data_IF_155310630675
#
_entry.id   IF_155310630675
#
_cell.length_a   1.000
_cell.length_b   1.000
_cell.length_c   1.000
_cell.angle_alpha   90.00
_cell.angle_beta   90.00
_cell.angle_gamma   90.00
#
_symmetry.space_group_name_H-M   'P 1'
#
loop_
_entity.id
_entity.type
_entity.pdbx_description
1 polymer ?
#
# COMPACT_ATOMS: atom_id res chain seq x y z
N UNK A 1 -7.80 -19.91 -12.47
CA UNK A 1 -8.70 -19.98 -11.12
C UNK A 1 -8.21 -20.62 -10.01
N UNK A 2 -7.88 -21.98 -9.74
CA UNK A 2 -7.57 -22.04 -9.27
C UNK A 2 -6.24 -21.76 -8.42
N UNK A 3 -5.52 -21.38 -9.11
CA UNK A 3 -4.15 -20.88 -8.85
C UNK A 3 -4.08 -19.90 -8.08
N UNK A 4 -5.29 -18.80 -9.03
CA UNK A 4 -5.10 -16.92 -7.99
C UNK A 4 -5.76 -17.85 -6.72
N UNK A 5 -6.89 -18.44 -6.89
CA UNK A 5 -7.06 -18.65 -5.49
C UNK A 5 -6.72 -19.30 -4.12
N UNK A 6 -5.71 -20.22 -4.48
CA UNK A 6 -4.76 -21.09 -4.18
C UNK A 6 -3.61 -19.86 -3.44
N UNK A 7 -2.69 -19.36 -4.29
CA UNK A 7 -2.16 -18.07 -3.93
C UNK A 7 -2.52 -17.36 -3.41
N UNK A 8 -3.60 -16.83 -2.92
CA UNK A 8 -4.70 -15.60 -2.62
C UNK A 8 -4.36 -15.95 -1.19
N UNK A 9 -5.63 -17.21 -1.16
CA UNK A 9 -5.81 -18.23 0.23
C UNK A 9 -4.47 -18.29 0.93
N UNK A 10 -3.67 -19.17 0.62
CA UNK A 10 -2.30 -19.04 1.05
C UNK A 10 -1.63 -18.02 1.79
N UNK A 11 -1.52 -16.73 0.64
CA UNK A 11 -0.88 -15.81 1.54
C UNK A 11 -1.60 -14.87 3.00
N UNK A 12 -3.22 -15.22 2.68
CA UNK A 12 -4.55 -14.66 3.54
C UNK A 12 -3.82 -15.28 4.87
N UNK A 13 -3.16 -16.75 4.77
CA UNK A 13 -3.21 -17.64 5.90
C UNK A 13 -2.01 -17.47 6.40
N UNK A 14 -0.75 -17.18 5.24
CA UNK A 14 0.45 -16.69 5.89
C UNK A 14 0.58 -15.37 6.88
N UNK A 15 -0.06 -14.81 6.71
CA UNK A 15 -0.37 -13.44 7.14
C UNK A 15 -1.13 -13.84 8.53
N UNK A 16 -1.53 -14.85 9.34
CA UNK A 16 -2.43 -15.35 10.77
C UNK A 16 -3.06 -16.17 10.78
N UNK A 17 -3.69 -16.24 11.83
CA UNK A 17 -4.50 -17.41 12.30
C UNK A 17 -6.10 -16.67 12.40
N UNK A 18 -6.24 -15.62 12.46
CA UNK A 18 -7.50 -14.86 12.55
C UNK A 18 -8.04 -14.64 11.31
N UNK A 19 -9.72 -14.49 11.41
CA UNK A 19 -10.30 -14.82 10.16
C UNK A 19 -10.21 -13.46 9.00
N UNK A 20 -9.91 -12.31 9.71
CA UNK A 20 -9.58 -10.94 8.95
C UNK A 20 -8.26 -11.18 7.59
N UNK A 21 -7.66 -12.01 8.19
CA UNK A 21 -6.27 -12.46 7.25
C UNK A 21 -7.09 -13.48 5.90
N UNK A 22 -7.79 -13.72 6.18
CA UNK A 22 -8.86 -15.41 5.48
C UNK A 22 -9.52 -14.61 4.24
N UNK A 23 -10.60 -13.71 5.23
CA UNK A 23 -11.33 -12.92 4.13
C UNK A 23 -10.25 -11.68 3.16
N UNK A 24 -9.15 -11.35 3.73
CA UNK A 24 -8.78 -10.58 3.10
C UNK A 24 -8.18 -11.31 1.77
N UNK A 25 -7.62 -12.40 1.98
CA UNK A 25 -6.94 -12.97 0.45
C UNK A 25 -8.22 -13.08 -0.26
N UNK A 26 -9.50 -13.96 0.47
CA UNK A 26 -10.36 -13.80 -0.63
C UNK A 26 -10.97 -12.70 -1.19
N UNK A 27 -11.03 -11.77 -0.77
CA UNK A 27 -11.26 -10.41 -0.82
C UNK A 27 -10.11 -9.98 -2.19
N UNK A 28 -8.85 -10.17 -2.45
CA UNK A 28 -8.29 -10.20 -3.58
C UNK A 28 -8.47 -11.15 -4.47
N UNK A 29 -8.46 -12.46 -4.11
CA UNK A 29 -9.21 -13.21 -4.90
C UNK A 29 -9.89 -13.23 -5.94
N UNK A 30 -11.36 -12.61 -4.74
CA UNK A 30 -12.42 -11.74 -5.95
C UNK A 30 -12.06 -10.64 -7.39
N UNK A 31 -11.57 -9.60 -6.22
CA UNK A 31 -11.05 -8.57 -7.19
C UNK A 31 -10.55 -8.59 -8.13
N UNK A 32 -8.96 -9.66 -8.25
CA UNK A 32 -8.50 -10.04 -9.65
C UNK A 32 -9.62 -11.20 -10.32
N UNK A 33 -10.19 -11.72 -10.09
CA UNK A 33 -11.29 -12.83 -10.70
C UNK A 33 -11.77 -11.47 -11.59
N UNK A 34 -12.87 -10.54 -10.88
CA UNK A 34 -13.70 -9.71 -11.15
C UNK A 34 -12.75 -8.51 -12.41
N UNK A 35 -11.40 -7.95 -12.11
CA UNK A 35 -10.50 -7.58 -13.14
C UNK A 35 -10.60 -8.69 -14.28
N UNK A 36 -9.79 -9.48 -14.00
CA UNK A 36 -9.55 -10.82 -15.42
C UNK A 36 -10.54 -10.75 -16.28
N UNK A 37 -11.77 -11.16 -15.97
CA UNK A 37 -13.35 -11.17 -16.57
C UNK A 37 -13.64 -10.23 -17.04
N UNK A 38 -14.04 -9.64 -16.67
CA UNK A 38 -14.78 -8.28 -16.86
C UNK A 38 -14.00 -6.78 -16.90
N UNK A 39 -13.59 -6.98 -15.83
CA UNK A 39 -13.08 -5.15 -15.58
C UNK A 39 -11.63 -4.73 -16.66
N UNK A 40 -10.86 -5.91 -16.36
CA UNK A 40 -9.67 -5.31 -16.85
C UNK A 40 -9.39 -4.99 -18.78
N UNK A 41 -10.51 -5.54 -19.49
CA UNK A 41 -10.37 -4.90 -20.98
C UNK A 41 -10.75 -2.91 -20.47
N UNK A 42 -12.11 -2.80 -20.05
CA UNK A 42 -12.72 -1.67 -19.68
C UNK A 42 -11.58 -0.64 -18.83
N UNK A 43 -11.00 -1.01 -17.93
CA UNK A 43 -9.26 -0.20 -17.67
C UNK A 43 -8.71 0.00 -17.94
N UNK A 44 -8.45 -0.71 -19.25
CA UNK A 44 -7.50 -0.62 -20.74
C UNK A 44 -7.81 0.60 -21.06
N UNK A 45 -9.21 1.24 -21.00
CA UNK A 45 -9.72 1.82 -22.75
C UNK A 45 -10.11 2.61 -21.77
N UNK A 46 -10.18 3.75 -20.60
CA UNK A 46 -10.09 4.12 -20.22
C UNK A 46 -8.74 5.38 -19.34
N UNK A 47 -8.69 6.35 -19.09
CA UNK A 47 -7.58 7.22 -18.69
C UNK A 47 -6.96 6.85 -17.66
N UNK A 48 -5.45 6.43 -17.65
CA UNK A 48 -5.03 5.90 -16.41
C UNK A 48 -5.42 6.41 -15.23
N UNK A 49 -5.56 7.82 -15.08
CA UNK A 49 -6.25 8.07 -13.60
C UNK A 49 -7.01 7.38 -12.66
N UNK A 50 -8.13 7.37 -13.85
CA UNK A 50 -9.23 5.90 -13.40
C UNK A 50 -8.56 4.51 -12.72
N UNK A 51 -8.14 4.39 -13.17
CA UNK A 51 -7.33 2.83 -12.90
C UNK A 51 -6.74 3.13 -11.74
N UNK A 52 -5.63 3.85 -11.51
CA UNK A 52 -5.07 4.22 -10.50
C UNK A 52 -5.74 4.55 -9.23
N UNK A 53 -7.10 5.41 -9.69
CA UNK A 53 -8.01 5.50 -8.31
C UNK A 53 -8.82 4.25 -8.18
N UNK A 54 -9.34 3.49 -8.71
CA UNK A 54 -9.53 2.70 -9.01
C UNK A 54 -9.03 1.41 -8.27
N UNK A 55 -7.56 1.06 -8.18
CA UNK A 55 -6.62 0.51 -7.30
C UNK A 55 -6.58 0.96 -6.15
N UNK A 56 -6.21 2.04 -6.05
CA UNK A 56 -6.02 3.18 -4.64
C UNK A 56 -6.93 2.74 -3.60
N UNK A 57 -8.62 2.60 -4.19
CA UNK A 57 -9.90 2.85 -3.87
C UNK A 57 -9.76 1.44 -3.03
N UNK A 58 -9.98 0.65 -3.63
CA UNK A 58 -10.24 -0.88 -3.56
C UNK A 58 -8.45 -1.58 -2.60
N UNK A 59 -7.49 -1.21 -2.74
CA UNK A 59 -6.61 -1.17 -1.96
C UNK A 59 -6.68 -0.33 -0.14
N UNK A 60 -6.95 0.72 -0.73
CA UNK A 60 -7.28 1.09 1.42
C UNK A 60 -8.77 0.53 1.40
N UNK A 61 -10.06 -0.02 1.20
CA UNK A 61 -10.45 -0.70 1.62
C UNK A 61 -9.99 -2.27 2.38
N UNK A 62 -8.88 -3.02 1.02
CA UNK A 62 -8.22 -4.13 1.87
C UNK A 62 -7.63 -3.67 2.77
N UNK A 63 -6.98 -3.10 2.90
CA UNK A 63 -6.09 -2.53 4.19
C UNK A 63 -6.95 -2.45 5.79
N UNK A 64 -8.30 -2.01 5.43
CA UNK A 64 -8.95 -2.21 6.63
C UNK A 64 -9.70 -3.02 7.23
N UNK A 65 -9.43 -4.12 6.06
CA UNK A 65 -10.05 -5.95 6.43
C UNK A 65 -8.41 -6.68 6.57
N UNK A 66 -7.05 -5.97 6.49
CA UNK A 66 -6.12 -6.71 7.04
C UNK A 66 -5.72 -5.92 8.15
N UNK A 67 -6.60 -4.98 8.87
CA UNK A 67 -6.13 -4.24 10.31
C UNK A 67 -6.48 -4.38 11.09
N UNK A 68 -8.05 -4.78 10.59
CA UNK A 68 -8.42 -5.03 11.94
C UNK A 68 -8.85 -6.47 12.01
N UNK A 69 -8.59 -6.97 13.41
CA UNK A 69 -8.72 -7.96 13.91
C UNK A 69 -9.90 -8.84 14.06
N UNK A 70 -11.03 -7.72 14.93
CA UNK A 70 -12.22 -8.00 15.16
C UNK A 70 -13.14 -8.07 13.64
N UNK A 71 -13.53 -9.07 13.73
CA UNK A 71 -14.06 -9.47 11.89
C UNK A 71 -15.62 -8.26 12.46
N UNK A 72 -15.81 -8.67 13.20
CA UNK A 72 -17.26 -7.78 13.75
C UNK A 72 -17.03 -6.15 13.72
N UNK A 73 -16.16 -5.70 13.69
CA UNK A 73 -15.89 -4.09 13.69
C UNK A 73 -15.51 -3.58 12.36
N UNK A 74 -15.34 -4.81 11.53
CA UNK A 74 -14.59 -3.83 9.89
C UNK A 74 -15.63 -3.47 9.38
N UNK A 75 -17.11 -3.88 9.51
CA UNK A 75 -18.01 -3.25 8.94
C UNK A 75 -18.80 -1.10 9.69
N UNK A 76 -18.27 -1.75 11.01
CA UNK A 76 -18.10 -0.22 11.36
C UNK A 76 -17.50 0.31 11.08
N UNK A 77 -15.67 0.12 10.91
CA UNK A 77 -15.07 1.19 10.14
C UNK A 77 -15.52 1.81 9.03
N UNK A 78 -15.22 0.47 8.23
CA UNK A 78 -15.99 1.02 6.55
C UNK A 78 -17.23 1.81 6.92
N UNK A 79 -18.38 1.77 7.28
CA UNK A 79 -18.71 2.39 7.30
C UNK A 79 -18.91 4.01 7.68
N UNK A 80 -17.48 4.24 8.72
CA UNK A 80 -17.43 5.57 9.15
C UNK A 80 -16.18 6.26 8.42
N UNK A 81 -15.34 5.17 7.30
CA UNK A 81 -14.86 5.71 6.22
C UNK A 81 -15.83 6.29 5.08
N UNK A 82 -17.11 6.11 5.24
CA UNK A 82 -18.44 6.65 4.02
C UNK A 82 -19.21 7.70 4.91
N UNK A 83 -18.62 8.00 6.30
CA UNK A 83 -19.68 9.20 6.78
C UNK A 83 -20.35 8.55 8.03
N UNK A 84 -20.90 7.58 7.57
CA UNK A 84 -22.03 6.98 8.54
C UNK A 84 -21.35 6.95 10.46
N UNK A 85 -20.58 6.83 10.09
CA UNK A 85 -19.95 6.77 11.84
C UNK A 85 -20.31 7.83 12.57
N UNK A 86 -20.83 8.74 12.67
CA UNK A 86 -20.65 10.59 13.15
C UNK A 86 -19.79 11.04 13.51
N UNK A 87 -18.60 10.86 12.45
CA UNK A 87 -16.99 11.27 12.50
C UNK A 87 -17.44 12.45 11.88
N UNK A 88 -16.77 13.95 12.19
CA UNK A 88 -16.49 14.74 11.42
C UNK A 88 -15.54 14.87 10.09
N UNK A 89 -16.27 15.39 9.03
CA UNK A 89 -14.96 15.17 7.69
C UNK A 89 -14.08 15.52 8.19
N UNK A 90 -13.27 16.60 9.10
CA UNK A 90 -12.39 17.42 9.35
C UNK A 90 -12.48 16.93 10.85
N UNK A 91 -11.74 16.20 11.80
CA UNK A 91 -10.94 16.60 12.75
C UNK A 91 -9.86 17.12 13.49
N UNK A 92 -9.44 17.11 14.45
CA UNK A 92 -8.52 17.80 15.04
C UNK A 92 -7.13 17.19 14.76
N UNK A 93 -7.08 16.26 14.92
CA UNK A 93 -6.34 14.57 15.30
C UNK A 93 -6.72 14.41 13.89
N UNK A 94 -7.15 14.49 13.17
CA UNK A 94 -6.74 14.14 11.73
C UNK A 94 -6.60 14.42 10.19
N UNK A 95 -6.33 15.83 10.80
CA UNK A 95 -5.75 16.99 10.51
C UNK A 95 -4.40 16.99 11.03
N UNK A 96 -3.79 17.03 12.29
CA UNK A 96 -2.95 16.55 13.02
C UNK A 96 -1.60 15.85 12.17
N UNK A 97 -2.54 14.32 12.22
CA UNK A 97 -2.21 13.44 11.17
C UNK A 97 -1.48 13.43 10.22
N UNK A 98 -3.11 14.11 9.46
CA UNK A 98 -2.56 14.58 7.77
C UNK A 98 -1.48 15.87 7.51
N UNK A 99 -1.13 16.44 8.25
CA UNK A 99 -0.10 17.64 8.20
C UNK A 99 1.48 16.94 8.79
N UNK A 100 1.41 15.91 9.89
CA UNK A 100 2.82 15.37 10.93
C UNK A 100 2.81 14.50 9.76
N UNK A 101 2.53 13.79 8.97
CA UNK A 101 2.34 12.62 7.78
C UNK A 101 2.57 13.22 5.97
N UNK A 102 1.97 14.52 5.89
CA UNK A 102 2.65 14.94 4.76
C UNK A 102 3.66 15.23 4.03
N UNK A 103 4.34 15.34 4.50
CA UNK A 103 6.16 15.72 4.04
C UNK A 103 6.51 14.36 3.44
N UNK A 104 6.20 12.81 4.16
CA UNK A 104 6.53 11.62 4.27
C UNK A 104 5.72 11.34 3.12
N UNK A 105 4.30 11.37 3.15
CA UNK A 105 3.58 11.07 2.21
C UNK A 105 3.91 11.44 0.60
N UNK A 106 4.03 12.90 0.15
CA UNK A 106 4.77 13.65 -0.32
C UNK A 106 5.75 12.92 -0.91
N UNK A 107 6.61 12.32 0.06
CA UNK A 107 8.42 11.57 -0.48
C UNK A 107 7.98 10.33 -1.36
N UNK A 108 7.02 9.36 -0.44
CA UNK A 108 6.47 8.51 -0.94
C UNK A 108 5.72 8.11 -2.29
N UNK A 109 4.58 9.20 -2.45
CA UNK A 109 3.94 9.46 -3.80
C UNK A 109 5.01 9.60 -4.97
N UNK A 110 5.95 10.47 -4.58
CA UNK A 110 7.04 10.86 -5.43
C UNK A 110 8.21 9.69 -6.06
N UNK A 111 8.61 8.93 -5.12
CA UNK A 111 8.99 7.70 -5.27
C UNK A 111 8.46 6.44 -5.69
N UNK A 112 7.00 6.68 -5.76
CA UNK A 112 6.23 5.19 -6.20
C UNK A 112 5.85 5.49 -7.72
N UNK A 113 6.19 6.81 -8.35
CA UNK A 113 6.58 7.37 -9.53
C UNK A 113 7.52 6.90 -10.40
N UNK A 114 7.13 6.59 -11.58
CA UNK A 114 8.65 6.31 -12.25
C UNK A 114 9.36 7.87 -12.94
N UNK A 115 9.08 8.46 -11.92
CA UNK A 115 9.41 10.07 -11.93
C UNK A 115 11.24 9.72 -11.70
N UNK A 116 11.78 9.49 -10.74
CA UNK A 116 13.61 9.15 -10.69
C UNK A 116 14.36 8.66 -11.89
N UNK A 117 12.91 7.25 -12.11
CA UNK A 117 13.50 6.28 -13.36
C UNK A 117 13.84 7.10 -14.68
N UNK A 118 12.86 7.97 -14.76
CA UNK A 118 12.71 9.13 -15.96
C UNK A 118 13.55 10.10 -16.04
N UNK A 119 14.21 10.70 -14.75
CA UNK A 119 15.06 11.59 -14.60
C UNK A 119 16.22 10.96 -15.02
N UNK A 120 16.30 9.89 -14.67
CA UNK A 120 18.05 9.20 -14.75
C UNK A 120 17.75 8.75 -16.61
N UNK A 121 17.04 8.20 -17.24
CA UNK A 121 16.20 8.03 -18.28
C UNK A 121 17.18 9.31 -19.51
N UNK A 122 16.82 10.44 -18.81
CA UNK A 122 17.38 11.73 -19.74
C UNK A 122 18.69 12.14 -19.63
N UNK A 123 18.85 11.55 -18.65
CA UNK A 123 20.54 11.73 -18.46
C UNK A 123 21.43 10.58 -19.26
N UNK A 124 20.83 9.85 -19.95
CA UNK A 124 21.64 8.93 -20.45
C UNK A 124 22.94 9.46 -21.98
N UNK A 125 21.77 10.54 -22.45
CA UNK A 125 22.84 11.23 -23.62
C UNK A 125 24.42 11.66 -22.70
N UNK A 126 24.41 12.14 -21.59
CA UNK A 126 25.52 12.81 -21.29
C UNK A 126 25.77 12.00 -19.92
N UNK A 127 26.11 10.69 -20.08
CA UNK A 127 26.44 10.13 -18.77
C UNK A 127 27.50 10.52 -18.12
N UNK A 128 27.90 11.45 -16.78
CA UNK A 128 29.19 11.68 -16.21
C UNK A 128 29.60 9.88 -15.37
N UNK A 129 30.74 9.72 -15.48
CA UNK A 129 30.93 8.36 -14.76
C UNK A 129 30.60 8.15 -13.48
N UNK A 130 30.54 10.04 -12.61
CA UNK A 130 30.17 10.13 -11.39
C UNK A 130 28.61 9.46 -11.00
N UNK A 131 27.59 9.07 -11.98
CA UNK A 131 26.10 8.98 -11.81
C UNK A 131 25.81 7.61 -10.62
N UNK A 132 26.53 6.65 -11.80
CA UNK A 132 26.37 5.15 -10.96
C UNK A 132 27.27 5.29 -9.37
N UNK A 133 28.32 5.53 -9.26
CA UNK A 133 29.04 5.82 -7.91
C UNK A 133 27.87 6.90 -7.24
N UNK A 134 27.46 7.43 -7.01
CA UNK A 134 26.24 8.44 -6.47
C UNK A 134 25.05 7.69 -6.61
N UNK A 135 24.22 6.65 -7.07
CA UNK A 135 23.11 5.87 -6.62
C UNK A 135 23.79 4.75 -5.89
N UNK A 136 24.69 4.16 -5.73
CA UNK A 136 25.02 3.23 -5.03
C UNK A 136 25.49 3.89 -4.00
N UNK A 137 25.91 5.23 -3.38
CA UNK A 137 26.28 6.13 -1.99
C UNK A 137 25.03 5.88 -1.25
N UNK A 138 23.60 6.86 -2.41
CA UNK A 138 22.19 6.76 -1.76
C UNK A 138 21.58 5.74 -1.24
N UNK A 139 21.78 4.38 -2.48
CA UNK A 139 21.22 3.30 -1.71
C UNK A 139 21.63 2.71 -0.69
N UNK A 140 23.01 2.69 -0.13
CA UNK A 140 24.03 2.48 1.27
C UNK A 140 23.42 3.21 2.30
N UNK A 141 23.17 4.49 1.99
CA UNK A 141 22.97 5.65 2.78
C UNK A 141 21.15 5.24 3.51
N UNK A 142 20.89 5.18 2.46
CA UNK A 142 19.14 4.76 2.38
C UNK A 142 19.14 3.38 3.48
N UNK A 143 19.48 2.27 2.98
CA UNK A 143 19.89 1.11 4.13
C UNK A 143 20.43 1.81 5.18
N UNK A 144 21.69 2.05 5.11
CA UNK A 144 21.60 2.49 7.07
C UNK A 144 21.04 3.06 7.48
N UNK A 145 20.02 3.98 6.78
CA UNK A 145 19.01 4.79 7.67
C UNK A 145 17.87 3.72 7.85
N UNK A 146 17.25 3.14 6.90
CA UNK A 146 16.47 2.08 7.44
C UNK A 146 16.68 0.88 8.48
N UNK A 147 18.28 1.10 8.23
CA UNK A 147 18.63 0.14 9.55
C UNK A 147 18.67 0.48 11.22
N UNK A 148 19.05 1.89 10.79
CA UNK A 148 18.85 2.53 11.88
C UNK A 148 17.58 2.96 12.81
N UNK A 149 16.88 3.82 11.93
CA UNK A 149 15.46 3.02 12.12
C UNK A 149 14.64 2.47 12.77
N UNK A 150 15.18 0.79 12.32
CA UNK A 150 14.96 -0.34 12.72
C UNK A 150 15.14 -0.63 14.22
N UNK A 151 16.76 -0.19 14.72
CA UNK A 151 17.59 -0.47 15.76
C UNK A 151 16.87 0.25 16.70
N UNK A 152 16.65 1.47 16.39
CA UNK A 152 15.67 2.56 17.14
C UNK A 152 14.35 2.04 17.79
N UNK A 153 13.49 1.65 16.84
CA UNK A 153 12.57 0.84 17.10
C UNK A 153 12.47 -0.30 18.20
N UNK A 154 12.60 0.24 19.36
CA UNK A 154 12.73 -0.48 21.02
C UNK A 154 11.52 -1.68 21.22
N UNK A 155 10.38 -1.37 20.25
CA UNK A 155 9.32 -2.52 19.95
C UNK A 155 8.93 -2.17 18.80
N UNK A 156 9.46 -3.70 18.25
CA UNK A 156 9.22 -4.42 16.50
C UNK A 156 8.18 -5.76 16.60
N UNK A 157 7.30 -5.69 17.66
CA UNK A 157 6.26 -6.68 17.33
C UNK A 157 6.42 -7.40 15.90
N UNK A 158 7.00 -7.78 15.63
CA UNK A 158 6.43 -8.48 14.36
C UNK A 158 5.42 -8.49 14.29
N UNK A 159 4.74 -7.68 12.62
CA UNK A 159 3.24 -7.59 13.19
C UNK A 159 2.43 -9.18 12.86
N UNK A 160 2.98 -10.53 12.84
CA UNK A 160 2.64 -11.70 12.68
C UNK A 160 2.82 -12.07 14.38
N UNK A 161 2.95 -11.46 15.51
CA UNK A 161 3.54 -11.81 16.72
C UNK A 161 2.06 -11.44 18.15
N UNK A 162 0.97 -10.69 17.37
CA UNK A 162 0.54 -10.36 18.17
C UNK A 162 -0.98 -11.37 18.55
N UNK A 163 -0.81 -12.47 18.40
CA UNK A 163 -1.76 -13.33 18.78
C UNK A 163 -0.81 -13.71 20.09
#
# INVERSE_FOLDING_TARGET
MFNIFAVWALTGLWHGASWNYVLWGLYYFLLLIIEKFFLGSFLKRIPSVFSVAYTLFFAMLGWVIFAIEDVSQIGTYLAKLFGFGGVPLVSGEGLFYATAYLPLLLICALASTPFFARMHSHLKVTRPIWLTPATVVVLAFSFLLSTAYLVDSTYNPFLYFRF
#
